data_IF_969390603701
#
_entry.id   IF_969390603701
#
_cell.length_a   1.000
_cell.length_b   1.000
_cell.length_c   1.000
_cell.angle_alpha   90.00
_cell.angle_beta   90.00
_cell.angle_gamma   90.00
#
_symmetry.space_group_name_H-M   'P 1'
#
loop_
_entity.id
_entity.type
_entity.pdbx_description
1 polymer ?
#
# COMPACT_ATOMS: atom_id res chain seq x y z
N UNK A 1 3.94 -23.78 -9.07
CA UNK A 1 4.27 -23.74 -7.66
C UNK A 1 2.56 -22.93 -7.61
N UNK A 2 2.58 -23.74 -6.13
CA UNK A 2 0.83 -23.84 -6.24
C UNK A 2 1.08 -22.56 -4.48
N UNK A 3 0.14 -22.13 -4.38
CA UNK A 3 0.37 -21.31 -3.05
C UNK A 3 -0.78 -21.71 -2.09
N UNK A 4 -0.01 -22.40 -1.26
CA UNK A 4 -1.52 -22.58 0.27
C UNK A 4 -1.76 -21.41 0.78
N UNK A 5 -2.44 -20.49 1.30
CA UNK A 5 -2.87 -19.75 2.05
C UNK A 5 -3.57 -19.81 2.96
N UNK A 6 -4.10 -21.09 3.37
CA UNK A 6 -5.19 -21.35 4.14
C UNK A 6 -4.79 -21.45 5.90
N UNK A 7 -3.72 -21.21 6.19
CA UNK A 7 -3.05 -20.98 7.32
C UNK A 7 -3.73 -19.89 7.56
N UNK A 8 -4.27 -18.79 7.00
CA UNK A 8 -4.37 -17.30 6.76
C UNK A 8 -5.81 -17.26 7.04
N UNK A 9 -6.56 -18.14 6.92
CA UNK A 9 -7.96 -17.82 7.03
C UNK A 9 -8.48 -17.78 8.36
N UNK A 10 -8.42 -18.50 9.15
CA UNK A 10 -8.68 -18.28 10.88
C UNK A 10 -8.48 -16.80 10.54
N UNK A 11 -7.36 -16.28 10.59
CA UNK A 11 -7.37 -14.93 11.23
C UNK A 11 -8.30 -13.56 10.36
N UNK A 12 -8.24 -13.90 9.18
CA UNK A 12 -9.29 -13.48 8.29
C UNK A 12 -10.44 -13.31 8.55
N UNK A 13 -11.32 -14.12 8.71
CA UNK A 13 -12.16 -14.94 9.06
C UNK A 13 -12.60 -14.06 10.82
N UNK A 14 -11.37 -13.89 11.72
CA UNK A 14 -11.57 -13.04 12.42
C UNK A 14 -11.42 -11.55 12.28
N UNK A 15 -10.97 -10.95 11.24
CA UNK A 15 -11.66 -9.82 10.75
C UNK A 15 -13.10 -9.26 10.12
N UNK A 16 -13.58 -10.45 9.33
CA UNK A 16 -14.88 -10.55 9.25
C UNK A 16 -15.85 -10.82 10.18
N UNK A 17 -16.91 -9.98 10.84
CA UNK A 17 -18.24 -10.25 12.08
C UNK A 17 -18.85 -11.66 10.87
N UNK A 18 -19.08 -12.44 11.81
CA UNK A 18 -19.85 -13.40 10.96
C UNK A 18 -21.03 -12.69 10.90
N UNK A 19 -21.47 -12.69 9.70
CA UNK A 19 -22.56 -12.22 9.22
C UNK A 19 -23.40 -13.16 10.10
N UNK A 20 -24.21 -12.61 11.41
CA UNK A 20 -24.74 -13.15 12.04
C UNK A 20 -25.64 -14.24 11.55
N UNK A 21 -25.74 -15.72 11.52
CA UNK A 21 -26.49 -16.59 10.73
C UNK A 21 -27.93 -16.19 11.39
N UNK A 22 -28.61 -15.64 10.42
CA UNK A 22 -29.88 -15.09 10.88
C UNK A 22 -30.74 -15.99 10.79
N UNK A 23 -31.47 -16.27 12.12
CA UNK A 23 -32.35 -16.95 12.23
C UNK A 23 -33.95 -17.26 11.40
N UNK A 24 -33.35 -15.69 10.92
CA UNK A 24 -34.76 -15.21 10.13
C UNK A 24 -34.64 -15.86 9.07
N UNK A 25 -35.29 -16.59 8.47
CA UNK A 25 -35.64 -17.33 6.77
C UNK A 25 -35.35 -16.37 6.06
N UNK A 26 -35.54 -15.05 6.14
CA UNK A 26 -35.64 -13.51 5.17
C UNK A 26 -34.57 -12.84 4.98
N UNK A 27 -33.89 -12.94 3.67
CA UNK A 27 -32.65 -12.40 3.57
C UNK A 27 -32.68 -10.70 3.53
N UNK A 28 -31.63 -10.18 4.08
CA UNK A 28 -31.59 -8.69 3.26
C UNK A 28 -31.92 -8.04 2.03
N UNK A 29 -32.54 -7.35 1.54
CA UNK A 29 -32.77 -7.16 -0.06
C UNK A 29 -31.78 -6.07 -0.06
N UNK A 30 -30.57 -5.87 -0.97
CA UNK A 30 -29.33 -5.30 -1.15
C UNK A 30 -29.82 -3.55 -2.02
N UNK A 31 -31.01 -3.75 -2.51
CA UNK A 31 -31.36 -2.13 -2.93
C UNK A 31 -32.40 -1.91 -2.50
N UNK A 32 -32.94 -2.42 -1.55
CA UNK A 32 -33.61 -1.88 -0.32
C UNK A 32 -33.35 -1.79 1.02
N UNK A 33 -32.26 -2.49 1.48
CA UNK A 33 -32.74 -2.66 3.14
C UNK A 33 -33.59 -3.43 3.80
N UNK A 34 -34.56 -3.44 2.92
CA UNK A 34 -35.51 -4.49 3.67
C UNK A 34 -35.19 -6.16 3.67
N UNK A 35 -35.68 -6.59 4.90
CA UNK A 35 -35.17 -8.03 4.97
C UNK A 35 -36.76 -8.80 4.20
N UNK A 36 -36.61 -9.56 3.70
CA UNK A 36 -37.72 -10.04 2.86
C UNK A 36 -37.85 -11.28 2.23
N UNK A 37 -38.97 -11.66 1.56
CA UNK A 37 -38.65 -13.18 0.92
C UNK A 37 -38.34 -13.21 -0.32
N UNK A 38 -36.87 -13.76 -0.71
CA UNK A 38 -36.70 -13.34 -2.21
C UNK A 38 -36.62 -14.73 -2.94
N UNK A 39 -37.78 -14.04 -3.70
CA UNK A 39 -38.28 -15.23 -5.13
C UNK A 39 -37.45 -15.50 -6.25
N UNK A 40 -36.78 -16.83 -6.42
CA UNK A 40 -35.82 -17.45 -7.55
C UNK A 40 -36.77 -17.21 -8.68
N UNK A 41 -36.21 -16.68 -9.67
CA UNK A 41 -36.22 -16.81 -11.26
C UNK A 41 -35.69 -17.88 -11.81
N UNK A 42 -36.25 -17.66 -13.09
CA UNK A 42 -35.60 -18.92 -14.20
C UNK A 42 -34.59 -18.96 -14.13
N UNK A 43 -33.91 -17.74 -14.36
CA UNK A 43 -32.62 -16.99 -14.78
C UNK A 43 -31.18 -17.12 -13.57
N UNK A 44 -31.87 -17.97 -12.14
CA UNK A 44 -31.25 -17.67 -11.34
C UNK A 44 -31.20 -16.88 -10.50
N UNK A 45 -31.68 -15.44 -11.40
CA UNK A 45 -31.77 -14.16 -10.38
C UNK A 45 -33.00 -14.52 -9.28
N UNK A 46 -32.73 -13.00 -8.25
CA UNK A 46 -33.50 -13.42 -7.35
C UNK A 46 -34.68 -12.26 -7.02
N UNK A 47 -35.41 -12.00 -6.97
CA UNK A 47 -36.80 -10.44 -6.84
C UNK A 47 -37.22 -10.77 -5.88
N UNK A 48 -36.72 -9.30 -4.98
CA UNK A 48 -37.49 -8.87 -3.97
C UNK A 48 -39.17 -9.04 -3.62
N UNK A 49 -39.48 -9.26 -2.77
CA UNK A 49 -41.39 -9.61 -2.95
C UNK A 49 -41.61 -7.71 -2.59
N UNK A 50 -40.73 -7.16 -1.70
CA UNK A 50 -41.02 -5.47 -1.38
C UNK A 50 -40.90 -4.81 -2.45
N UNK A 51 -39.48 -4.38 -2.93
CA UNK A 51 -39.14 -3.57 -3.90
C UNK A 51 -39.38 -3.81 -5.32
N UNK A 52 -39.38 -5.22 -5.52
CA UNK A 52 -39.67 -5.54 -6.91
C UNK A 52 -38.49 -5.82 -8.11
N UNK A 53 -37.21 -5.28 -7.43
CA UNK A 53 -35.76 -5.26 -7.93
C UNK A 53 -35.39 -6.58 -8.32
N UNK A 54 -34.42 -7.19 -8.95
CA UNK A 54 -34.27 -8.29 -9.85
C UNK A 54 -32.84 -8.33 -9.86
N UNK A 55 -32.07 -9.03 -8.58
CA UNK A 55 -30.42 -9.06 -9.05
C UNK A 55 -30.18 -10.40 -8.63
N UNK A 56 -29.06 -10.93 -9.01
CA UNK A 56 -28.21 -11.54 -8.66
C UNK A 56 -27.30 -12.05 -7.23
N UNK A 57 -28.04 -12.80 -6.05
CA UNK A 57 -27.20 -13.03 -5.16
C UNK A 57 -26.09 -13.41 -5.92
N UNK A 58 -24.60 -12.89 -6.28
CA UNK A 58 -23.86 -13.68 -6.60
C UNK A 58 -23.08 -14.42 -5.16
N UNK A 59 -22.84 -15.97 -5.09
CA UNK A 59 -22.78 -16.84 -4.41
C UNK A 59 -20.61 -16.91 -4.26
N UNK A 60 -19.93 -15.70 -4.68
CA UNK A 60 -18.75 -15.45 -3.95
C UNK A 60 -19.39 -15.52 -2.81
N UNK A 61 -19.01 -16.55 -2.00
CA UNK A 61 -18.89 -16.18 -0.60
C UNK A 61 -18.16 -15.26 0.15
N UNK A 62 -18.33 -14.75 1.11
CA UNK A 62 -17.34 -14.54 2.14
C UNK A 62 -15.79 -15.33 2.46
N UNK A 63 -16.24 -16.61 1.92
CA UNK A 63 -15.20 -17.96 1.94
C UNK A 63 -14.03 -17.59 0.78
N UNK A 64 -14.72 -17.80 -0.46
CA UNK A 64 -13.82 -17.32 -1.41
C UNK A 64 -13.24 -15.80 -1.79
N UNK A 65 -14.02 -14.96 -1.17
CA UNK A 65 -13.74 -13.47 -0.90
C UNK A 65 -12.42 -13.49 0.02
N UNK A 66 -12.16 -14.32 1.00
CA UNK A 66 -11.31 -14.46 2.01
C UNK A 66 -10.21 -15.36 1.17
N UNK A 67 -10.33 -16.57 0.94
CA UNK A 67 -9.27 -16.97 -0.09
C UNK A 67 -8.74 -16.36 -0.85
N UNK A 68 -9.67 -15.63 -1.69
CA UNK A 68 -8.84 -14.76 -2.64
C UNK A 68 -7.70 -13.74 -1.95
N UNK A 69 -8.26 -12.72 -1.13
CA UNK A 69 -7.66 -12.17 -0.06
C UNK A 69 -6.31 -12.96 0.58
N UNK A 70 -6.62 -14.04 0.98
CA UNK A 70 -5.44 -14.54 1.69
C UNK A 70 -3.99 -15.05 -0.08
N UNK A 71 -4.58 -15.80 -1.05
CA UNK A 71 -3.65 -16.19 -1.51
C UNK A 71 -3.30 -14.53 -2.23
N UNK A 72 -4.25 -14.03 -2.20
CA UNK A 72 -3.04 -12.47 -2.98
C UNK A 72 -2.34 -11.96 -2.03
N UNK A 73 -2.80 -11.59 -0.52
CA UNK A 73 -1.94 -11.02 0.46
C UNK A 73 -0.75 -11.93 0.90
N UNK A 74 -0.54 -13.10 0.50
CA UNK A 74 0.77 -14.44 0.34
C UNK A 74 1.56 -13.93 -0.87
N UNK A 75 0.71 -13.75 -1.56
CA UNK A 75 1.58 -13.13 -3.13
C UNK A 75 2.29 -12.04 -2.99
N UNK A 76 1.75 -11.29 -1.95
CA UNK A 76 2.33 -9.57 -1.78
C UNK A 76 3.73 -10.00 -0.80
N UNK A 77 3.40 -10.64 0.22
CA UNK A 77 4.36 -11.02 1.06
C UNK A 77 5.54 -11.62 0.39
N UNK A 78 5.64 -12.17 -0.39
CA UNK A 78 6.30 -13.19 -1.09
C UNK A 78 7.01 -11.86 -1.94
N UNK A 79 7.16 -10.96 -2.37
CA UNK A 79 7.59 -10.05 -3.21
C UNK A 79 7.22 -9.89 -4.57
N UNK A 80 5.95 -10.62 -5.01
CA UNK A 80 5.50 -10.97 -6.33
C UNK A 80 4.92 -9.67 -6.66
N UNK A 81 5.56 -9.68 -8.07
CA UNK A 81 4.66 -8.42 -8.76
C UNK A 81 3.28 -8.50 -9.17
N UNK A 82 2.51 -8.03 -9.43
CA UNK A 82 0.71 -8.27 -9.44
C UNK A 82 0.09 -8.74 -10.53
N UNK A 83 1.25 -8.84 -11.74
CA UNK A 83 1.92 -9.92 -12.60
C UNK A 83 2.04 -11.05 -12.75
N UNK A 84 2.68 -10.93 -11.85
CA UNK A 84 3.69 -12.73 -11.42
C UNK A 84 2.46 -13.66 -9.92
N UNK A 85 2.02 -12.61 -9.49
CA UNK A 85 0.52 -12.95 -8.30
C UNK A 85 -0.35 -13.06 -9.73
N UNK A 86 -1.00 -12.57 -10.51
CA UNK A 86 -2.16 -13.16 -11.08
C UNK A 86 -1.79 -14.18 -11.60
N UNK A 87 -0.13 -14.47 -12.52
CA UNK A 87 0.00 -15.72 -13.60
C UNK A 87 -0.26 -17.21 -12.12
N UNK A 88 0.05 -17.05 -11.21
CA UNK A 88 0.45 -18.00 -10.20
C UNK A 88 -0.80 -18.39 -9.50
N UNK A 89 -2.25 -16.83 -9.16
CA UNK A 89 -3.22 -17.43 -8.67
C UNK A 89 -4.29 -17.47 -9.17
N UNK A 90 -3.64 -17.33 -10.39
CA UNK A 90 -4.72 -17.27 -11.46
C UNK A 90 -6.20 -16.67 -11.53
N UNK A 91 -6.00 -15.46 -10.61
CA UNK A 91 -7.07 -14.00 -10.28
C UNK A 91 -6.69 -13.51 -11.20
N UNK A 92 -8.23 -12.51 -11.33
CA UNK A 92 -7.99 -11.16 -12.01
C UNK A 92 -6.75 -10.32 -11.80
N UNK A 93 -6.34 -9.57 -12.77
CA UNK A 93 -5.54 -8.55 -12.32
C UNK A 93 -5.59 -7.42 -11.90
N UNK A 94 -6.86 -6.93 -12.28
CA UNK A 94 -7.27 -5.55 -11.55
C UNK A 94 -7.80 -6.04 -9.91
N UNK A 95 -8.20 -7.32 -9.88
CA UNK A 95 -8.66 -7.84 -8.16
C UNK A 95 -7.35 -7.91 -7.74
N UNK A 96 -6.11 -8.20 -8.00
CA UNK A 96 -4.70 -8.60 -7.14
C UNK A 96 -4.21 -7.28 -7.10
N UNK A 97 -4.62 -5.96 -7.93
CA UNK A 97 -3.82 -4.67 -8.06
C UNK A 97 -4.22 -3.72 -7.16
N UNK A 98 -6.10 -4.09 -6.96
CA UNK A 98 -6.46 -3.10 -6.34
C UNK A 98 -6.18 -3.86 -4.20
N UNK A 99 -6.38 -5.36 -4.47
CA UNK A 99 -5.96 -5.66 -2.84
C UNK A 99 -4.44 -5.18 -2.87
N UNK A 100 -3.29 -5.39 -3.34
CA UNK A 100 -2.20 -4.47 -3.45
C UNK A 100 -1.77 -2.91 -3.18
N UNK A 101 -2.74 -2.49 -3.44
CA UNK A 101 -2.93 -0.99 -3.46
C UNK A 101 -3.59 -0.67 -1.97
N UNK A 102 -4.72 -1.77 -1.57
CA UNK A 102 -5.21 -1.67 -0.54
C UNK A 102 -4.03 -2.23 0.77
N UNK A 103 -3.54 -2.78 0.49
CA UNK A 103 -2.47 -3.33 1.58
C UNK A 103 -1.48 -2.17 1.50
N UNK A 104 -0.64 -1.51 0.67
CA UNK A 104 0.17 -0.25 0.31
C UNK A 104 -0.47 0.96 1.26
N UNK A 105 -1.76 1.04 1.23
CA UNK A 105 -2.46 2.38 1.86
C UNK A 105 -2.13 1.73 3.10
N UNK A 106 -3.10 0.86 3.58
CA UNK A 106 -3.24 0.27 5.26
C UNK A 106 -1.63 0.40 5.77
N UNK A 107 -0.68 -0.07 5.05
CA UNK A 107 0.52 -0.06 5.76
C UNK A 107 1.66 1.54 6.19
N UNK A 108 0.61 2.40 4.95
CA UNK A 108 1.37 3.87 4.90
C UNK A 108 -0.28 4.79 6.21
N UNK A 109 -1.20 4.37 6.35
CA UNK A 109 -2.49 4.70 7.19
C UNK A 109 -2.25 4.50 8.41
N UNK A 110 -1.16 3.44 8.97
CA UNK A 110 -1.07 2.81 10.07
C UNK A 110 0.79 3.19 10.76
N UNK A 111 1.20 3.74 9.75
CA UNK A 111 3.18 3.93 10.06
C UNK A 111 3.40 5.38 10.04
N UNK A 112 2.52 6.34 9.79
CA UNK A 112 2.37 7.08 9.23
C UNK A 112 1.63 8.76 10.31
N UNK A 113 2.09 10.01 10.20
CA UNK A 113 0.82 11.00 11.06
C UNK A 113 -0.22 11.47 9.53
N UNK A 114 -1.21 11.82 10.43
CA UNK A 114 -2.21 12.64 8.90
C UNK A 114 -1.61 13.38 8.08
N UNK A 115 -0.67 13.97 8.56
CA UNK A 115 0.10 15.04 7.63
C UNK A 115 1.26 14.85 7.21
N UNK A 116 1.66 13.40 7.57
CA UNK A 116 2.25 12.82 6.18
C UNK A 116 1.86 12.55 5.05
N UNK A 117 0.35 12.03 5.22
CA UNK A 117 -0.34 11.04 4.58
C UNK A 117 -1.24 12.06 3.78
N UNK A 118 -1.16 13.42 4.21
CA UNK A 118 -1.30 14.15 2.93
C UNK A 118 -0.51 15.01 2.11
N UNK A 119 0.71 15.10 2.60
CA UNK A 119 1.89 15.05 1.98
C UNK A 119 2.10 13.92 0.52
N UNK A 120 1.58 13.05 1.12
CA UNK A 120 1.07 11.90 0.05
C UNK A 120 0.13 11.84 -1.07
N UNK A 121 -0.96 12.55 -0.57
CA UNK A 121 -2.03 12.61 -1.33
C UNK A 121 -2.55 13.18 -1.90
N UNK A 122 -2.01 14.90 -1.42
CA UNK A 122 -2.42 15.99 -2.46
C UNK A 122 -1.52 16.44 -3.79
N UNK A 123 -0.53 15.40 -3.29
CA UNK A 123 0.42 15.22 -4.63
C UNK A 123 -0.56 14.58 -6.09
N UNK A 124 -0.96 15.12 -6.59
CA UNK A 124 -1.87 14.63 -7.65
C UNK A 124 -1.51 14.65 -9.20
N UNK A 125 -0.05 14.88 -9.20
CA UNK A 125 0.84 14.94 -10.72
C UNK A 125 1.89 15.45 -10.51
N UNK A 126 2.80 16.27 -10.90
CA UNK A 126 4.22 16.50 -11.46
C UNK A 126 4.89 17.83 -10.90
N UNK A 127 5.95 17.96 -10.12
CA UNK A 127 5.75 19.21 -9.17
C UNK A 127 5.91 20.54 -9.24
N UNK A 128 5.66 21.39 -8.93
CA UNK A 128 6.04 22.93 -8.33
C UNK A 128 7.14 22.85 -6.68
N UNK A 129 8.48 22.44 -7.00
CA UNK A 129 9.48 23.15 -6.44
C UNK A 129 9.90 24.33 -6.94
N UNK A 130 9.60 26.13 -5.89
CA UNK A 130 9.88 26.96 -6.44
C UNK A 130 11.43 26.97 -5.92
N UNK A 131 12.37 26.39 -6.80
CA UNK A 131 13.62 27.30 -6.77
C UNK A 131 14.57 27.38 -7.77
N UNK A 132 15.21 28.49 -8.05
CA UNK A 132 15.45 28.93 -9.51
C UNK A 132 16.74 27.77 -10.33
N UNK A 133 16.54 27.80 -11.45
CA UNK A 133 16.92 27.08 -12.43
C UNK A 133 17.14 25.38 -12.19
N UNK A 134 16.72 24.44 -12.27
CA UNK A 134 16.58 23.40 -12.69
C UNK A 134 17.37 22.14 -12.70
N UNK A 135 18.10 22.05 -11.70
CA UNK A 135 18.25 20.32 -11.28
C UNK A 135 18.25 20.18 -10.39
N UNK A 136 18.19 19.20 -9.43
CA UNK A 136 18.55 18.21 -8.65
C UNK A 136 19.86 18.61 -7.99
N UNK A 137 20.18 18.81 -7.18
CA UNK A 137 21.70 19.24 -6.62
C UNK A 137 22.73 18.05 -6.72
N UNK A 138 22.07 17.05 -5.96
CA UNK A 138 22.43 15.63 -6.07
C UNK A 138 22.93 15.13 -7.23
N UNK A 139 21.39 14.21 -7.81
CA UNK A 139 21.53 13.40 -8.59
C UNK A 139 21.69 14.17 -9.98
N UNK A 140 22.22 15.62 -10.61
CA UNK A 140 22.11 16.60 -11.63
C UNK A 140 20.96 16.42 -12.47
N UNK A 141 19.89 15.59 -12.63
CA UNK A 141 18.56 15.49 -13.23
C UNK A 141 17.61 16.62 -13.49
N UNK A 142 17.84 16.95 -14.63
CA UNK A 142 17.44 18.37 -15.20
C UNK A 142 15.95 18.35 -14.81
N UNK A 143 14.87 19.31 -14.56
CA UNK A 143 13.66 19.42 -14.09
C UNK A 143 13.01 20.44 -15.12
N UNK A 144 12.04 19.82 -16.10
CA UNK A 144 11.80 20.94 -17.32
C UNK A 144 10.45 21.71 -16.78
N UNK A 145 10.13 22.72 -17.43
CA UNK A 145 9.34 23.92 -16.57
C UNK A 145 8.24 23.70 -17.07
N UNK A 146 8.03 22.80 -18.03
CA UNK A 146 6.46 22.72 -18.67
C UNK A 146 6.12 20.99 -18.16
N UNK A 147 6.74 20.71 -16.85
CA UNK A 147 5.82 19.45 -16.41
C UNK A 147 5.61 20.16 -15.11
N UNK A 148 4.86 21.35 -15.16
CA UNK A 148 4.74 22.15 -13.38
C UNK A 148 3.50 21.56 -12.53
N UNK A 149 2.28 21.14 -12.64
CA UNK A 149 1.55 20.71 -11.49
C UNK A 149 2.18 19.09 -10.59
N UNK A 150 2.66 19.12 -9.60
CA UNK A 150 2.25 18.25 -8.31
C UNK A 150 3.15 17.04 -8.29
N UNK A 151 4.80 16.81 -8.19
CA UNK A 151 5.49 15.72 -8.28
C UNK A 151 5.62 14.77 -6.97
N UNK A 152 6.67 13.20 -7.17
CA UNK A 152 7.02 13.09 -6.14
C UNK A 152 8.18 13.59 -4.81
N UNK A 153 7.68 13.25 -3.76
CA UNK A 153 8.32 13.88 -2.61
C UNK A 153 9.97 13.72 -2.83
N UNK A 154 10.32 14.53 -1.41
CA UNK A 154 11.67 14.14 -1.22
C UNK A 154 11.15 13.11 0.00
N UNK A 155 12.47 11.92 0.36
CA UNK A 155 11.56 10.76 1.31
C UNK A 155 12.66 10.96 2.16
N UNK A 156 12.86 11.58 3.65
CA UNK A 156 13.94 11.32 4.54
C UNK A 156 13.67 9.73 5.07
N UNK A 157 15.03 9.08 4.95
CA UNK A 157 15.48 7.95 5.47
C UNK A 157 16.51 8.23 7.10
N UNK A 158 15.61 7.84 7.77
CA UNK A 158 16.13 7.24 9.47
C UNK A 158 16.37 6.14 9.51
N UNK A 159 17.62 5.84 10.32
CA UNK A 159 17.65 4.17 10.62
C UNK A 159 17.99 4.26 12.01
N UNK A 160 17.34 3.88 12.93
CA UNK A 160 17.19 3.52 14.37
C UNK A 160 17.94 2.50 15.18
N UNK A 161 18.29 2.64 16.21
CA UNK A 161 19.25 1.88 16.65
C UNK A 161 19.08 0.13 16.90
N UNK A 162 17.98 -0.02 16.61
CA UNK A 162 17.41 -1.44 16.76
C UNK A 162 17.65 -2.30 15.28
N UNK A 163 18.16 -1.61 14.13
CA UNK A 163 18.03 -1.89 12.44
C UNK A 163 16.74 -1.47 11.78
N UNK A 164 15.79 -1.33 12.82
CA UNK A 164 14.63 -0.66 11.96
C UNK A 164 14.62 0.57 11.08
N UNK A 165 14.03 0.65 10.31
CA UNK A 165 14.26 1.59 9.16
C UNK A 165 12.89 2.64 9.49
N UNK A 166 12.99 3.71 8.90
CA UNK A 166 11.46 4.37 8.41
C UNK A 166 12.36 5.96 7.23
N UNK A 167 11.22 5.65 6.37
CA UNK A 167 10.73 6.44 5.28
C UNK A 167 9.95 7.06 5.22
N UNK A 168 9.79 8.73 4.98
CA UNK A 168 8.76 9.57 5.62
C UNK A 168 9.15 10.34 4.24
N UNK A 169 7.80 11.38 3.80
CA UNK A 169 8.10 12.16 3.49
C UNK A 169 8.28 13.40 4.32
N UNK A 170 9.12 14.27 3.18
CA UNK A 170 9.75 15.79 3.79
C UNK A 170 8.84 16.90 3.58
N UNK A 171 8.55 17.27 4.40
CA UNK A 171 7.83 18.83 4.08
C UNK A 171 8.75 19.95 3.37
N UNK A 172 8.38 20.89 2.88
CA UNK A 172 9.30 21.79 2.26
C UNK A 172 10.43 22.35 2.99
N UNK A 173 10.47 22.32 4.31
CA UNK A 173 11.20 22.83 5.24
C UNK A 173 12.29 21.89 5.59
N UNK A 174 11.58 20.76 6.04
CA UNK A 174 12.47 19.41 5.98
C UNK A 174 13.34 19.30 4.67
N UNK A 175 12.87 19.54 3.32
CA UNK A 175 13.73 19.38 2.31
C UNK A 175 14.42 20.24 1.80
N UNK A 176 14.57 21.60 2.45
CA UNK A 176 15.39 22.25 1.76
C UNK A 176 16.81 22.27 2.26
N UNK A 177 16.53 21.52 3.52
CA UNK A 177 17.75 20.86 4.31
C UNK A 177 18.63 20.12 3.24
N UNK A 178 18.46 19.06 2.38
CA UNK A 178 18.58 18.08 1.35
C UNK A 178 19.17 18.76 0.14
N UNK A 179 19.26 20.11 0.38
CA UNK A 179 19.58 20.66 -1.13
C UNK A 179 20.53 21.99 -0.43
N UNK A 180 20.73 22.61 1.06
CA UNK A 180 21.27 23.64 1.52
C UNK A 180 22.86 23.26 1.49
N UNK A 181 23.56 24.25 1.26
CA UNK A 181 25.48 24.13 1.49
C UNK A 181 25.84 23.77 2.41
N UNK A 182 26.81 22.59 2.50
CA UNK A 182 27.47 22.07 3.89
C UNK A 182 27.96 22.60 4.99
N UNK A 183 28.07 23.85 4.40
CA UNK A 183 29.10 24.93 5.40
C UNK A 183 27.86 25.55 6.52
N UNK A 184 26.67 25.76 6.07
CA UNK A 184 25.72 26.51 6.63
C UNK A 184 24.47 25.32 7.33
N UNK A 185 24.84 24.06 7.64
CA UNK A 185 24.12 22.81 7.87
C UNK A 185 24.56 22.94 9.31
N UNK A 186 24.94 23.90 10.12
CA UNK A 186 24.73 23.80 11.52
C UNK A 186 23.56 23.63 12.38
N UNK A 187 22.78 22.76 12.03
CA UNK A 187 21.16 22.62 11.96
C UNK A 187 20.97 21.06 12.02
N UNK A 188 21.04 20.29 13.31
CA UNK A 188 20.79 18.97 13.79
C UNK A 188 19.32 18.55 13.46
N UNK A 189 19.07 18.50 12.57
CA UNK A 189 17.96 17.11 12.33
C UNK A 189 18.88 15.38 12.73
N UNK A 190 19.30 15.20 14.04
CA UNK A 190 20.05 14.05 14.44
C UNK A 190 18.77 13.35 14.07
N UNK A 191 19.14 12.23 12.93
CA UNK A 191 18.63 11.08 13.22
C UNK A 191 18.62 10.48 11.08
N UNK A 192 18.36 11.31 10.72
CA UNK A 192 18.41 10.95 9.13
C UNK A 192 19.70 10.55 8.78
N UNK A 193 19.69 9.25 8.35
CA UNK A 193 20.76 9.16 7.45
C UNK A 193 21.16 9.40 6.04
N UNK A 194 19.72 9.60 5.57
CA UNK A 194 20.22 10.31 3.96
C UNK A 194 18.76 10.38 3.65
N UNK A 195 18.22 10.66 2.05
CA UNK A 195 17.03 11.33 1.28
C UNK A 195 17.09 10.33 -0.06
N UNK A 196 15.79 10.17 -0.17
CA UNK A 196 15.40 9.58 -1.81
C UNK A 196 14.63 10.68 -2.37
N UNK A 197 15.23 10.92 -3.45
CA UNK A 197 15.08 12.04 -4.64
C UNK A 197 14.94 11.17 -5.96
N UNK A 198 14.14 11.85 -6.86
CA UNK A 198 13.92 10.93 -8.39
C UNK A 198 14.58 9.67 -8.36
N UNK A 199 14.43 8.85 -7.84
CA UNK A 199 14.26 7.44 -7.28
C UNK A 199 15.77 7.34 -7.40
N UNK A 200 16.79 8.11 -6.77
CA UNK A 200 18.17 7.47 -5.87
C UNK A 200 17.78 7.83 -4.87
N UNK A 201 18.93 7.48 -3.96
CA UNK A 201 19.37 7.49 -3.03
C UNK A 201 20.57 8.50 -2.18
N UNK A 202 20.49 9.15 -1.51
CA UNK A 202 21.53 10.55 -1.34
C UNK A 202 21.71 10.59 0.41
N UNK A 203 23.06 10.66 0.67
CA UNK A 203 23.42 10.09 2.39
C UNK A 203 24.03 11.46 2.49
N UNK A 204 23.70 11.68 4.38
CA UNK A 204 23.79 12.81 4.56
C UNK A 204 24.91 12.49 6.00
N UNK A 205 25.13 11.43 6.44
CA UNK A 205 25.72 10.71 7.87
C UNK A 205 27.19 10.48 7.28
N UNK A 206 28.22 10.80 8.19
CA UNK A 206 29.24 10.11 7.83
C UNK A 206 29.51 9.34 8.83
N UNK A 207 28.97 8.87 9.86
CA UNK A 207 28.97 7.48 10.46
C UNK A 207 29.32 6.52 9.94
N UNK A 208 30.19 5.54 10.11
CA UNK A 208 30.06 4.36 9.15
C UNK A 208 28.53 3.09 9.74
N UNK A 209 28.62 2.57 10.97
CA UNK A 209 27.25 2.35 11.00
C UNK A 209 25.90 2.51 10.40
N UNK A 210 26.03 3.98 10.49
CA UNK A 210 24.61 4.73 9.74
C UNK A 210 24.70 4.43 8.45
N UNK A 211 26.21 4.48 7.69
CA UNK A 211 26.15 4.33 6.37
C UNK A 211 26.09 3.11 5.48
N UNK A 212 26.61 2.15 6.45
CA UNK A 212 26.38 0.63 6.05
C UNK A 212 25.07 0.24 5.78
N UNK A 213 23.98 0.45 7.54
CA UNK A 213 22.94 0.42 7.23
C UNK A 213 21.76 0.65 6.24
N UNK A 214 22.55 2.25 5.68
CA UNK A 214 21.73 3.09 4.71
C UNK A 214 21.80 2.07 3.65
N UNK A 215 23.25 1.68 3.19
CA UNK A 215 23.78 1.40 1.90
C UNK A 215 22.74 -0.17 1.26
N UNK A 216 22.81 -1.10 2.48
CA UNK A 216 22.05 -2.33 2.84
C UNK A 216 20.69 -2.23 2.54
N UNK A 217 19.64 -1.01 3.19
CA UNK A 217 18.53 -0.93 2.58
C UNK A 217 18.38 -0.65 0.97
N UNK A 218 19.04 0.36 1.00
CA UNK A 218 18.91 1.47 -0.38
C UNK A 218 19.28 0.07 -1.26
N UNK A 219 20.37 -0.81 -1.57
CA UNK A 219 20.54 -2.35 -2.04
C UNK A 219 19.51 -2.61 -2.19
N UNK A 220 18.69 -3.71 -1.41
CA UNK A 220 17.46 -4.16 -0.96
C UNK A 220 16.52 -3.37 -1.61
N UNK A 221 16.01 -2.31 -1.13
CA UNK A 221 15.25 -1.79 -2.22
C UNK A 221 15.33 -1.22 -3.66
N UNK A 222 16.79 -1.28 -4.43
CA UNK A 222 16.95 -1.35 -5.62
C UNK A 222 16.73 -2.39 -6.19
N UNK A 223 16.97 -3.68 -5.33
CA UNK A 223 17.11 -5.07 -6.31
C UNK A 223 14.94 -5.34 -6.33
N UNK A 224 14.49 -4.97 -5.29
CA UNK A 224 12.95 -5.00 -5.27
C UNK A 224 12.44 -4.11 -6.31
N UNK A 225 12.88 -2.84 -6.14
CA UNK A 225 11.91 -1.70 -7.85
C UNK A 225 12.12 -2.44 -9.20
N UNK A 226 13.44 -3.15 -8.94
CA UNK A 226 13.53 -3.61 -11.09
C UNK A 226 12.69 -5.00 -11.22
N UNK A 227 11.92 -5.67 -10.30
CA UNK A 227 11.09 -6.51 -10.59
C UNK A 227 9.76 -6.03 -10.86
N UNK A 228 9.43 -4.41 -10.45
CA UNK A 228 8.22 -3.90 -11.12
C UNK A 228 8.40 -3.07 -12.03
N UNK A 229 9.43 -3.00 -12.92
CA UNK A 229 9.71 -2.36 -14.75
C UNK A 229 9.51 -0.90 -14.21
N UNK A 230 9.32 -0.50 -12.43
CA UNK A 230 9.49 1.18 -12.75
C UNK A 230 8.38 1.52 -11.12
N UNK A 231 7.94 2.19 -11.12
CA UNK A 231 6.78 2.38 -10.06
C UNK A 231 6.45 3.95 -10.44
N UNK A 232 4.91 3.91 -10.71
CA UNK A 232 4.70 4.99 -11.09
C UNK A 232 4.85 6.85 -10.16
N UNK A 233 4.61 7.86 -10.46
CA UNK A 233 5.59 8.71 -9.64
C UNK A 233 4.12 9.15 -8.57
N UNK A 234 2.92 8.80 -8.68
CA UNK A 234 1.92 9.26 -7.94
C UNK A 234 1.24 8.01 -6.64
N UNK A 235 2.16 6.93 -7.04
CA UNK A 235 2.35 5.62 -6.16
C UNK A 235 3.92 5.56 -5.08
N UNK A 236 4.60 6.37 -5.70
CA UNK A 236 6.24 6.50 -5.13
C UNK A 236 6.21 6.35 -3.35
N UNK A 237 5.29 6.91 -2.78
CA UNK A 237 5.12 7.04 -1.44
C UNK A 237 4.30 6.00 -0.51
N UNK A 238 3.35 5.12 -1.50
CA UNK A 238 2.98 4.04 -0.98
C UNK A 238 3.77 2.46 -1.32
N UNK A 239 4.46 2.68 -1.94
CA UNK A 239 5.29 1.72 -2.52
C UNK A 239 6.88 1.67 -1.32
N UNK A 240 7.22 3.18 -1.31
CA UNK A 240 8.10 3.44 -0.60
C UNK A 240 7.76 2.93 1.37
N UNK A 241 6.82 3.63 1.78
CA UNK A 241 5.91 2.41 2.71
C UNK A 241 6.15 0.60 2.63
N UNK A 242 5.87 0.07 1.76
CA UNK A 242 5.57 -1.32 1.05
C UNK A 242 7.53 -1.71 2.14
N UNK A 243 8.19 -1.24 0.92
CA UNK A 243 9.63 -1.42 0.70
C UNK A 243 9.86 -1.09 2.29
N UNK A 244 9.86 -0.20 3.20
CA UNK A 244 9.82 0.15 4.95
C UNK A 244 9.77 -1.17 5.48
N UNK A 245 8.14 -1.41 5.18
CA UNK A 245 7.30 -2.17 6.38
C UNK A 245 7.92 -3.56 6.52
N UNK A 246 8.71 -4.07 4.87
CA UNK A 246 9.10 -5.48 4.27
C UNK A 246 10.20 -5.38 4.72
N UNK A 247 10.93 -4.23 4.69
CA UNK A 247 12.84 -4.56 5.66
C UNK A 247 12.55 -4.46 6.40
N UNK A 248 11.82 -3.74 6.97
CA UNK A 248 11.75 -4.19 8.99
C UNK A 248 11.21 -5.53 9.09
N UNK A 249 10.39 -5.94 8.43
CA UNK A 249 10.03 -7.19 8.59
C UNK A 249 10.77 -8.48 8.00
N UNK A 250 12.05 -8.22 7.35
CA UNK A 250 12.70 -9.46 6.53
C UNK A 250 13.05 -10.51 7.26
N UNK A 251 12.69 -10.66 8.49
CA UNK A 251 13.27 -12.00 9.37
C UNK A 251 11.76 -12.64 9.61
N UNK A 252 10.92 -12.09 9.26
CA UNK A 252 9.91 -12.79 9.61
C UNK A 252 9.39 -13.87 7.66
N UNK A 253 8.77 -14.94 8.06
CA UNK A 253 8.39 -15.70 6.82
C UNK A 253 6.97 -14.73 6.40
N UNK A 254 6.76 -15.42 5.08
CA UNK A 254 5.72 -14.53 4.63
C UNK A 254 4.64 -14.80 5.14
N UNK A 255 3.96 -15.97 5.70
CA UNK A 255 3.01 -16.38 6.44
C UNK A 255 2.92 -15.33 8.02
N UNK A 256 3.77 -15.64 8.38
CA UNK A 256 3.81 -14.33 9.44
C UNK A 256 4.30 -12.54 9.25
N UNK A 257 4.29 -12.43 8.71
CA UNK A 257 4.03 -11.15 7.76
C UNK A 257 2.77 -10.84 7.07
N UNK A 258 2.24 -11.78 7.11
CA UNK A 258 0.83 -11.91 5.85
C UNK A 258 -0.18 -12.04 7.42
N UNK A 259 0.28 -12.78 8.49
CA UNK A 259 -0.64 -12.20 9.72
C UNK A 259 -0.56 -11.32 10.47
N UNK A 260 0.43 -10.61 10.70
CA UNK A 260 1.00 -9.05 11.11
C UNK A 260 0.30 -8.03 9.62
N UNK A 261 0.07 -8.18 8.67
CA UNK A 261 -0.51 -7.24 7.66
C UNK A 261 -2.55 -7.60 7.87
N UNK A 262 -3.41 -8.93 8.38
CA UNK A 262 -4.37 -9.00 8.60
C UNK A 262 -4.56 -8.20 9.97
N UNK A 263 -3.56 -8.21 11.37
CA UNK A 263 -3.82 -7.54 12.02
C UNK A 263 -3.92 -5.78 12.01
N UNK A 264 -3.71 -5.50 11.47
CA UNK A 264 -3.90 -4.19 10.94
C UNK A 264 -4.95 -3.60 9.98
N UNK A 265 -5.68 -4.66 9.32
CA UNK A 265 -6.99 -4.71 8.53
C UNK A 265 -7.78 -4.07 9.46
N UNK A 266 -9.17 -3.58 8.91
CA UNK A 266 -10.31 -2.93 9.65
C UNK A 266 -11.32 -3.96 10.12
N UNK A 267 -12.12 -3.83 10.61
CA UNK A 267 -13.07 -4.66 10.66
C UNK A 267 -13.91 -4.70 9.40
N UNK A 268 -14.72 -6.09 9.31
CA UNK A 268 -15.26 -5.91 7.96
C UNK A 268 -15.10 -5.34 6.49
N UNK A 269 -13.51 -5.75 6.20
CA UNK A 269 -12.79 -4.80 5.05
C UNK A 269 -13.46 -5.45 3.95
N UNK A 270 -13.64 -6.38 3.51
CA UNK A 270 -14.25 -7.23 2.14
C UNK A 270 -15.32 -6.14 2.33
N UNK A 271 -16.42 -5.20 2.58
CA UNK A 271 -17.12 -4.00 2.77
C UNK A 271 -16.57 -2.95 2.28
N UNK A 272 -15.52 -2.38 2.93
CA UNK A 272 -14.77 -1.23 3.14
C UNK A 272 -14.19 -1.12 1.61
N UNK A 273 -13.81 -2.33 1.69
CA UNK A 273 -12.26 -2.26 -0.11
C UNK A 273 -13.03 -2.44 -1.40
N UNK A 274 -14.26 -3.52 -1.33
CA UNK A 274 -14.64 -3.78 -2.74
C UNK A 274 -16.34 -2.61 -2.80
N UNK A 275 -16.73 -1.98 -2.41
CA UNK A 275 -17.75 -0.91 -2.15
C UNK A 275 -17.10 -0.20 -3.25
N UNK A 276 -15.63 0.28 -3.42
CA UNK A 276 -15.57 1.48 -4.26
C UNK A 276 -14.80 1.13 -5.70
N UNK A 277 -15.08 -0.33 -5.78
CA UNK A 277 -14.56 -1.03 -7.15
C UNK A 277 -15.59 -1.04 -8.14
N UNK A 278 -17.05 -0.88 -7.90
CA UNK A 278 -18.15 -0.80 -8.77
C UNK A 278 -18.89 0.62 -9.35
N UNK A 279 -18.13 1.70 -8.21
CA UNK A 279 -18.59 2.56 -8.85
C UNK A 279 -17.19 3.64 -10.50
#
# INVERSE_FOLDING_TARGET
MIINADSLLPHLHDKVRPTHSDASRHLLCPACGTRTKLNTLGDGRKKCTVCGKKFRIHKITNENKLQQCAEILLCFCLDFSANRATQITHHRYRLVSVYYDHYRKLLTEKNMSQEKILLLTTHKGDIEMVHDKYRCRWCKCKVHPEDLEGKAPVFGVQLQGSGDVCIDPLNDDEAAFAFAPQTEASGPHKGYAGFICCGKFHRLTKNERAKDGAEQLWTWIRERARTHHGIWKRNTGFYLKELEWKYNNRSLDPDMQARKMIELMPMDFLITWLQKVEA
#
